data_IF_280828552355
#
_entry.id   IF_280828552355
#
_cell.length_a   1.000
_cell.length_b   1.000
_cell.length_c   1.000
_cell.angle_alpha   90.00
_cell.angle_beta   90.00
_cell.angle_gamma   90.00
#
_symmetry.space_group_name_H-M   'P 1'
#
loop_
_entity.id
_entity.type
_entity.pdbx_description
1 polymer ?
#
# COMPACT_ATOMS: atom_id res chain seq x y z
N UNK A 1 -12.50 -23.18 -5.49
CA UNK A 1 -13.70 -24.04 -5.03
C UNK A 1 -13.82 -23.71 -3.78
N UNK A 2 -13.15 -23.92 -2.54
CA UNK A 2 -13.67 -23.74 -0.89
C UNK A 2 -13.88 -22.94 -0.44
N UNK A 3 -13.03 -21.16 -1.58
CA UNK A 3 -13.25 -20.19 -1.19
C UNK A 3 -14.71 -19.40 -1.62
N UNK A 4 -14.95 -19.97 -2.94
CA UNK A 4 -15.84 -20.14 -3.51
C UNK A 4 -17.03 -20.40 -3.15
N UNK A 5 -17.41 -21.09 -2.01
CA UNK A 5 -18.56 -21.83 -0.90
C UNK A 5 -19.09 -20.57 0.16
N UNK A 6 -17.55 -20.13 0.31
CA UNK A 6 -17.71 -19.18 1.43
C UNK A 6 -18.20 -17.91 1.10
N UNK A 7 -17.42 -17.22 0.04
CA UNK A 7 -18.08 -16.10 -0.59
C UNK A 7 -19.54 -16.17 -1.12
N UNK A 8 -20.00 -17.25 -1.31
CA UNK A 8 -21.35 -17.52 -2.18
C UNK A 8 -22.34 -17.80 -0.99
N UNK A 9 -21.67 -18.32 0.20
CA UNK A 9 -22.89 -18.43 1.18
C UNK A 9 -22.88 -17.18 2.03
N UNK A 10 -21.91 -16.28 2.34
CA UNK A 10 -21.54 -15.28 2.85
C UNK A 10 -22.53 -14.32 2.01
N UNK A 11 -22.78 -14.09 0.63
CA UNK A 11 -23.47 -13.13 -0.16
C UNK A 11 -24.57 -13.86 0.15
N UNK A 12 -25.08 -14.96 0.17
CA UNK A 12 -26.51 -15.50 0.64
C UNK A 12 -26.99 -15.31 1.67
N UNK A 13 -26.33 -15.04 2.70
CA UNK A 13 -27.01 -14.46 3.83
C UNK A 13 -26.84 -13.20 4.09
N UNK A 14 -25.92 -12.20 3.21
CA UNK A 14 -26.20 -10.85 2.96
C UNK A 14 -27.71 -10.75 2.37
N UNK A 15 -27.95 -11.26 1.79
CA UNK A 15 -29.63 -10.95 0.83
C UNK A 15 -30.51 -10.67 2.45
N UNK A 16 -30.67 -11.57 2.89
CA UNK A 16 -32.11 -11.48 4.41
C UNK A 16 -31.44 -10.18 4.80
N UNK A 17 -30.20 -9.33 5.55
CA UNK A 17 -30.27 -8.32 6.18
C UNK A 17 -30.73 -7.04 5.63
N UNK A 18 -32.21 -6.33 6.48
CA UNK A 18 -32.52 -5.49 6.79
C UNK A 18 -33.40 -5.48 5.13
N UNK A 19 -34.22 -6.69 4.66
CA UNK A 19 -35.27 -6.63 3.56
C UNK A 19 -36.31 -6.45 4.40
N UNK A 20 -36.71 -5.68 5.58
CA UNK A 20 -38.28 -5.94 5.94
C UNK A 20 -38.19 -4.08 6.57
N UNK A 21 -36.56 -3.33 6.18
CA UNK A 21 -36.22 -2.31 6.86
C UNK A 21 -36.81 -1.78 5.86
N UNK A 22 -37.08 -0.22 6.56
CA UNK A 22 -36.24 1.56 5.99
C UNK A 22 -35.41 0.91 5.42
N UNK A 23 -35.49 1.74 3.95
CA UNK A 23 -34.15 1.24 2.89
C UNK A 23 -32.98 2.30 3.44
N UNK A 24 -33.13 3.56 4.54
CA UNK A 24 -32.04 4.35 5.14
C UNK A 24 -31.34 3.47 6.30
N UNK A 25 -32.08 2.88 6.70
CA UNK A 25 -32.04 1.78 8.14
C UNK A 25 -31.40 0.41 7.79
N UNK A 26 -31.47 0.00 6.29
CA UNK A 26 -31.12 -1.10 5.75
C UNK A 26 -29.49 -0.88 5.30
N UNK A 27 -29.68 0.17 4.62
CA UNK A 27 -27.92 1.04 4.15
C UNK A 27 -27.19 1.04 5.24
N UNK A 28 -27.50 1.94 6.62
CA UNK A 28 -26.85 1.88 7.59
C UNK A 28 -26.03 0.58 8.00
N UNK A 29 -27.01 -0.69 8.09
CA UNK A 29 -26.57 -1.87 8.78
C UNK A 29 -25.48 -2.31 7.90
N UNK A 30 -25.44 -2.69 6.34
CA UNK A 30 -24.35 -2.68 5.59
C UNK A 30 -23.29 -1.83 5.89
N UNK A 31 -23.32 -0.85 5.71
CA UNK A 31 -22.03 0.09 6.19
C UNK A 31 -21.93 -0.24 7.71
N UNK A 32 -22.47 -0.61 8.77
CA UNK A 32 -21.74 -0.86 9.80
C UNK A 32 -21.06 -2.42 9.90
N UNK A 33 -21.28 -3.63 9.23
CA UNK A 33 -21.14 -4.76 8.67
C UNK A 33 -20.01 -4.72 7.99
N UNK A 34 -20.14 -3.99 6.89
CA UNK A 34 -18.98 -3.44 6.28
C UNK A 34 -17.56 -3.16 7.22
N UNK A 35 -18.18 -2.17 7.91
CA UNK A 35 -16.90 -1.47 8.95
C UNK A 35 -16.07 -2.77 10.14
N UNK A 36 -17.27 -3.53 10.39
CA UNK A 36 -16.91 -4.85 10.99
C UNK A 36 -15.59 -5.69 10.86
N UNK A 37 -16.12 -6.23 9.23
CA UNK A 37 -15.52 -6.84 8.59
C UNK A 37 -13.98 -6.10 7.95
N UNK A 38 -13.57 -4.80 7.84
CA UNK A 38 -12.40 -4.13 8.00
C UNK A 38 -11.72 -4.18 9.13
N UNK A 39 -12.50 -3.91 10.15
CA UNK A 39 -11.73 -4.19 11.36
C UNK A 39 -11.19 -5.23 11.84
N UNK A 40 -11.65 -6.64 11.00
CA UNK A 40 -11.36 -7.72 11.16
C UNK A 40 -10.38 -8.02 10.22
N UNK A 41 -10.13 -7.13 9.11
CA UNK A 41 -8.89 -7.52 8.08
C UNK A 41 -9.62 -8.71 6.98
N UNK A 42 -11.09 -8.92 7.37
CA UNK A 42 -11.99 -9.56 6.14
C UNK A 42 -12.12 -8.60 5.34
N UNK A 43 -11.54 -8.05 4.13
CA UNK A 43 -11.27 -7.89 3.08
C UNK A 43 -12.56 -8.64 1.83
N UNK A 44 -12.56 -9.70 1.43
CA UNK A 44 -13.35 -10.42 1.02
C UNK A 44 -14.96 -9.72 1.69
N UNK A 45 -15.19 -10.18 3.02
CA UNK A 45 -16.26 -9.86 3.47
C UNK A 45 -16.99 -8.33 3.01
N UNK A 46 -15.94 -7.33 3.22
CA UNK A 46 -15.76 -5.83 3.10
C UNK A 46 -16.49 -5.85 1.37
N UNK A 47 -15.71 -6.21 0.48
CA UNK A 47 -16.18 -6.45 -0.90
C UNK A 47 -17.35 -6.51 -1.23
N UNK A 48 -18.02 -7.99 -0.68
CA UNK A 48 -19.13 -8.40 -0.96
C UNK A 48 -20.26 -8.04 -0.28
N UNK A 49 -20.10 -7.13 0.37
CA UNK A 49 -21.15 -6.14 1.28
C UNK A 49 -21.27 -4.85 -0.17
N UNK A 50 -20.25 -4.48 -0.20
CA UNK A 50 -20.14 -3.41 -1.14
C UNK A 50 -20.10 -3.63 -2.60
N UNK A 51 -20.67 -5.18 -2.82
CA UNK A 51 -21.40 -5.14 -4.02
C UNK A 51 -22.58 -5.44 -3.77
N UNK A 52 -22.96 -5.79 -2.60
CA UNK A 52 -24.23 -5.86 -2.29
C UNK A 52 -25.39 -4.30 -2.45
N UNK A 53 -24.35 -3.58 -1.61
CA UNK A 53 -24.72 -2.07 -1.44
C UNK A 53 -25.32 -1.57 -2.49
N UNK A 54 -24.62 -1.71 -4.10
CA UNK A 54 -24.65 -1.52 -5.39
C UNK A 54 -25.52 -2.23 -6.14
N UNK A 55 -25.93 -3.40 -5.83
CA UNK A 55 -26.81 -4.24 -6.06
C UNK A 55 -28.26 -4.01 -6.09
N UNK A 56 -28.42 -3.71 -4.58
CA UNK A 56 -29.57 -3.54 -3.82
C UNK A 56 -30.53 -1.71 -3.93
N UNK A 57 -29.20 -0.98 -4.39
CA UNK A 57 -29.25 0.15 -3.75
C UNK A 57 -28.92 0.92 -4.48
N UNK A 58 -29.34 0.88 -6.29
CA UNK A 58 -28.18 1.42 -7.10
C UNK A 58 -28.43 3.16 -7.28
N UNK A 59 -29.35 3.96 -6.72
CA UNK A 59 -29.93 5.36 -7.17
C UNK A 59 -29.62 6.18 -6.15
N UNK A 60 -29.21 5.50 -5.14
CA UNK A 60 -28.09 6.34 -3.25
C UNK A 60 -26.95 6.44 -3.42
N UNK A 61 -26.40 7.60 -2.73
CA UNK A 61 -25.09 7.55 -2.88
C UNK A 61 -24.39 6.62 -2.41
N UNK A 62 -24.41 5.80 -1.60
CA UNK A 62 -23.67 4.56 -0.98
C UNK A 62 -23.65 3.97 -1.71
N UNK A 63 -24.42 3.47 -2.41
CA UNK A 63 -23.84 2.98 -4.20
C UNK A 63 -23.14 3.34 -4.85
N UNK A 64 -22.84 4.56 -5.05
CA UNK A 64 -21.85 5.31 -5.87
C UNK A 64 -20.10 5.45 -4.51
N UNK A 65 -20.65 5.30 -3.37
CA UNK A 65 -19.87 5.02 -2.78
C UNK A 65 -19.10 3.99 -2.71
N UNK A 66 -19.47 3.03 -2.53
CA UNK A 66 -19.20 1.59 -2.75
C UNK A 66 -18.64 1.24 -4.25
N UNK A 67 -18.97 1.88 -5.12
CA UNK A 67 -18.93 1.58 -6.57
C UNK A 67 -17.61 2.21 -7.00
N UNK A 68 -17.22 3.64 -6.38
CA UNK A 68 -16.13 3.77 -6.29
C UNK A 68 -15.07 2.88 -5.53
N UNK A 69 -15.49 2.53 -4.21
CA UNK A 69 -14.48 1.75 -3.79
C UNK A 69 -13.74 0.28 -3.76
N UNK A 70 -15.11 -0.50 -4.85
CA UNK A 70 -14.72 -1.47 -5.67
C UNK A 70 -13.82 -1.19 -6.68
N UNK A 71 -14.14 -0.12 -7.82
CA UNK A 71 -12.99 0.39 -8.54
C UNK A 71 -11.88 0.48 -8.19
N UNK A 72 -11.38 1.00 -7.27
CA UNK A 72 -10.37 1.29 -6.83
C UNK A 72 -9.48 0.19 -6.39
N UNK A 73 -9.98 -0.57 -5.88
CA UNK A 73 -9.47 -1.82 -4.96
C UNK A 73 -8.90 -3.00 -6.10
N UNK A 74 -10.54 -3.13 -7.13
CA UNK A 74 -9.95 -3.89 -7.92
C UNK A 74 -8.96 -3.25 -8.64
N UNK A 75 -8.91 -2.59 -8.83
CA UNK A 75 -7.91 -1.78 -10.27
C UNK A 75 -6.20 -1.25 -10.11
N UNK A 76 -6.20 -1.67 -8.64
CA UNK A 76 -4.65 -1.43 -7.65
C UNK A 76 -3.75 -2.42 -8.05
N UNK A 77 -2.59 -2.56 -8.41
CA UNK A 77 -1.54 -3.11 -8.33
C UNK A 77 -1.32 -3.96 -6.96
N UNK A 78 -1.07 -2.46 -5.93
CA UNK A 78 -0.80 -3.21 -4.42
C UNK A 78 -1.89 -4.49 -3.78
N UNK A 79 -3.36 -3.94 -3.78
CA UNK A 79 -4.67 -4.74 -3.58
C UNK A 79 -4.16 -6.33 -4.40
N UNK A 80 -4.04 -6.16 -5.53
CA UNK A 80 -3.64 -7.48 -6.36
C UNK A 80 -2.36 -8.07 -5.60
N UNK A 81 -1.26 -7.75 -5.77
CA UNK A 81 0.15 -8.09 -5.15
C UNK A 81 -0.40 -9.06 -3.63
N UNK A 82 -0.92 -8.02 -2.85
CA UNK A 82 -1.43 -8.36 -0.94
C UNK A 82 -1.99 -9.58 -1.92
N UNK A 83 -3.76 -9.79 -2.56
CA UNK A 83 -4.47 -10.73 -2.83
C UNK A 83 -3.65 -12.09 -2.92
N UNK A 84 -2.97 -12.27 -4.11
CA UNK A 84 -1.69 -13.23 -4.68
C UNK A 84 -0.94 -13.30 -3.91
N UNK A 85 -0.74 -12.86 -2.33
CA UNK A 85 0.43 -13.50 -1.31
C UNK A 85 -0.45 -14.09 -0.13
N UNK A 86 -1.49 -13.51 0.10
CA UNK A 86 -2.82 -14.13 0.55
C UNK A 86 -3.48 -15.92 0.05
N UNK A 87 -3.64 -16.00 -1.00
CA UNK A 87 -3.91 -16.95 -1.94
C UNK A 87 -2.92 -18.18 -1.64
N UNK A 88 -1.63 -17.39 -2.13
CA UNK A 88 -0.19 -18.78 -2.38
C UNK A 88 -0.22 -18.85 -0.53
N UNK A 89 -0.42 -18.30 0.35
CA UNK A 89 -0.20 -18.68 1.74
C UNK A 89 -1.35 -19.52 2.22
N UNK A 90 -2.87 -19.52 1.82
CA UNK A 90 -3.44 -20.26 1.68
C UNK A 90 -3.26 -21.79 1.32
N UNK A 91 -2.94 -21.73 -0.15
CA UNK A 91 -2.66 -22.85 -0.80
C UNK A 91 -1.42 -23.46 -0.07
N UNK A 92 -0.09 -23.13 0.60
CA UNK A 92 0.87 -23.63 1.35
C UNK A 92 0.06 -24.26 2.40
N UNK A 93 -0.39 -23.72 3.28
CA UNK A 93 -1.37 -24.14 4.30
C UNK A 93 -1.73 -25.23 4.38
N UNK A 94 -2.55 -25.51 3.43
CA UNK A 94 -3.42 -26.46 3.50
C UNK A 94 -2.90 -27.58 2.77
N UNK A 95 -1.66 -27.69 2.02
CA UNK A 95 -1.13 -28.57 1.34
C UNK A 95 -0.17 -29.30 2.23
N UNK A 96 0.21 -28.06 3.33
CA UNK A 96 1.34 -28.74 4.72
C UNK A 96 0.03 -29.37 6.06
N UNK A 97 -0.96 -29.21 5.66
CA UNK A 97 -1.98 -30.21 6.67
C UNK A 97 -2.32 -30.92 5.87
N UNK A 98 -2.56 -31.07 4.49
CA UNK A 98 -2.66 -32.57 3.72
C UNK A 98 -1.14 -33.30 4.22
N UNK A 99 -0.42 -33.19 4.14
CA UNK A 99 1.07 -33.66 4.09
C UNK A 99 0.95 -34.12 5.61
N UNK A 100 0.83 -33.35 6.58
CA UNK A 100 0.66 -33.96 7.91
C UNK A 100 -0.69 -34.79 8.39
N UNK A 101 -1.78 -34.98 7.36
CA UNK A 101 -2.97 -35.64 7.72
C UNK A 101 -2.11 -36.87 7.03
N UNK A 102 -1.14 -37.47 6.10
CA UNK A 102 -0.79 -38.06 5.90
C UNK A 102 0.74 -39.07 6.05
N UNK A 103 1.05 -38.06 7.04
CA UNK A 103 2.39 -38.51 7.84
C UNK A 103 2.20 -39.11 9.16
N UNK A 104 1.34 -39.71 9.49
CA UNK A 104 1.23 -40.59 10.96
C UNK A 104 0.99 -41.97 10.42
N UNK A 105 1.89 -42.83 10.90
CA UNK A 105 1.70 -44.20 10.69
C UNK A 105 0.78 -44.31 11.80
N UNK A 106 -0.02 -45.18 11.92
CA UNK A 106 -0.87 -45.82 12.63
C UNK A 106 -0.01 -46.83 13.22
N UNK A 107 0.62 -46.71 14.62
CA UNK A 107 1.53 -47.80 15.21
C UNK A 107 0.00 -48.74 15.93
N UNK A 108 -0.73 -49.24 15.44
CA UNK A 108 -1.65 -50.54 15.73
C UNK A 108 -1.12 -51.32 17.00
N UNK A 109 -0.80 -50.75 17.91
CA UNK A 109 -0.85 -51.82 19.29
C UNK A 109 -1.82 -52.40 19.60
N UNK A 110 -1.59 -53.92 19.32
CA UNK A 110 -2.65 -54.59 19.03
C UNK A 110 -2.99 -55.03 20.61
N UNK A 111 -3.97 -55.22 21.56
CA UNK A 111 -4.53 -55.82 22.41
C UNK A 111 -6.12 -56.37 21.94
N UNK A 112 -6.16 -57.46 22.14
CA UNK A 112 -7.17 -57.74 21.59
C UNK A 112 -8.89 -57.41 21.94
N UNK A 113 -9.69 -57.44 21.50
CA UNK A 113 -11.22 -57.42 21.49
C UNK A 113 -11.87 -56.37 20.43
N UNK A 114 -13.00 -57.69 20.25
CA UNK A 114 -13.80 -57.53 19.09
C UNK A 114 -14.58 -56.34 18.85
N UNK A 115 -14.41 -55.69 17.10
CA UNK A 115 -15.24 -55.11 16.73
C UNK A 115 -14.71 -55.23 15.60
N UNK A 116 -16.47 -55.22 15.12
CA UNK A 116 -16.79 -54.79 13.12
C UNK A 116 -15.81 -53.80 12.39
N UNK A 117 -15.27 -53.84 11.28
CA UNK A 117 -15.18 -52.87 10.33
C UNK A 117 -15.79 -52.82 9.41
N UNK A 118 -16.46 -52.50 9.31
CA UNK A 118 -17.82 -51.57 8.15
C UNK A 118 -16.21 -50.56 7.09
N UNK A 119 -15.74 -51.25 6.13
CA UNK A 119 -14.86 -50.72 5.37
C UNK A 119 -16.00 -49.78 4.10
N UNK A 120 -16.29 -48.56 3.72
CA UNK A 120 -16.70 -48.14 3.02
C UNK A 120 -15.96 -47.99 1.43
N UNK A 121 -15.93 -48.74 0.60
CA UNK A 121 -15.36 -48.89 -0.56
C UNK A 121 -15.05 -47.69 -1.47
N UNK A 122 -14.40 -47.07 -1.21
CA UNK A 122 -14.24 -45.96 -1.80
C UNK A 122 -13.15 -46.33 -3.38
N UNK A 123 -14.12 -45.80 -4.07
CA UNK A 123 -13.22 -46.46 -5.85
C UNK A 123 -12.64 -45.23 -5.90
N UNK A 124 -10.95 -45.30 -6.20
CA UNK A 124 -10.26 -44.15 -6.41
C UNK A 124 -11.04 -43.88 -7.96
N UNK A 125 -10.76 -42.75 -7.85
CA UNK A 125 -11.18 -42.10 -9.23
C UNK A 125 -9.31 -42.17 -9.66
N UNK A 126 -10.18 -42.15 -11.10
CA UNK A 126 -9.02 -42.42 -12.03
C UNK A 126 -7.85 -41.24 -12.06
N UNK A 127 -6.94 -41.42 -11.67
CA UNK A 127 -5.92 -39.91 -12.09
C UNK A 127 -5.80 -39.32 -13.44
N UNK A 128 -6.65 -38.20 -13.64
CA UNK A 128 -6.27 -37.72 -14.92
C UNK A 128 -4.59 -36.98 -14.92
N UNK A 129 -4.01 -36.67 -15.50
CA UNK A 129 -2.84 -36.07 -15.48
C UNK A 129 -3.28 -34.81 -15.37
N UNK A 130 -3.81 -33.24 -14.28
CA UNK A 130 -3.99 -31.75 -14.44
C UNK A 130 -2.70 -31.68 -14.13
N UNK A 131 -1.90 -31.43 -14.93
CA UNK A 131 -0.54 -30.41 -14.77
C UNK A 131 -0.41 -29.05 -15.30
N UNK A 132 -1.56 -28.45 -15.45
CA UNK A 132 -1.92 -27.14 -15.99
C UNK A 132 -2.62 -26.46 -15.40
N UNK A 133 -3.34 -27.23 -13.91
CA UNK A 133 -4.50 -25.94 -12.72
C UNK A 133 -4.05 -24.86 -12.05
N UNK A 134 -2.54 -24.61 -11.66
CA UNK A 134 -2.10 -22.92 -10.93
C UNK A 134 -1.88 -22.21 -12.20
N UNK A 135 -1.55 -22.26 -13.10
CA UNK A 135 -1.57 -20.97 -14.10
C UNK A 135 -3.03 -20.75 -14.15
N UNK A 136 -3.42 -21.37 -15.43
CA UNK A 136 -4.79 -21.22 -15.34
C UNK A 136 -5.72 -20.62 -13.62
N UNK A 137 -5.62 -21.06 -12.85
CA UNK A 137 -6.43 -20.89 -11.83
C UNK A 137 -5.97 -19.11 -11.33
N UNK A 138 -4.58 -18.77 -11.37
CA UNK A 138 -3.90 -17.83 -11.32
C UNK A 138 -4.70 -16.83 -12.68
N UNK A 139 -4.54 -17.35 -13.77
CA UNK A 139 -5.20 -16.08 -15.14
C UNK A 139 -6.55 -16.04 -14.83
N UNK A 140 -7.19 -16.91 -14.66
CA UNK A 140 -8.82 -17.27 -14.11
C UNK A 140 -9.23 -15.73 -12.91
N UNK A 141 -8.21 -15.89 -12.44
CA UNK A 141 -8.49 -14.83 -10.76
C UNK A 141 -8.52 -13.36 -11.37
N UNK A 142 -7.13 -13.23 -12.40
CA UNK A 142 -7.29 -11.91 -12.70
C UNK A 142 -8.01 -11.51 -13.53
N UNK A 143 -8.34 -12.40 -14.52
CA UNK A 143 -9.61 -12.08 -15.50
C UNK A 143 -11.10 -11.76 -14.46
N UNK A 144 -11.20 -12.62 -13.40
CA UNK A 144 -12.42 -12.22 -12.88
C UNK A 144 -12.34 -10.58 -12.17
N UNK A 145 -11.27 -10.07 -11.55
CA UNK A 145 -10.50 -8.96 -10.72
C UNK A 145 -10.89 -8.30 -11.85
N UNK A 146 -10.33 -7.98 -12.74
CA UNK A 146 -10.65 -7.12 -13.99
C UNK A 146 -12.15 -7.10 -13.85
N UNK A 147 -13.53 -8.12 -14.75
CA UNK A 147 -13.97 -8.05 -14.80
C UNK A 147 -14.90 -7.12 -13.52
N UNK A 148 -14.57 -7.38 -12.76
CA UNK A 148 -15.30 -6.63 -11.46
C UNK A 148 -14.98 -5.39 -11.05
N UNK A 149 -13.47 -4.88 -11.70
CA UNK A 149 -13.08 -3.49 -12.02
C UNK A 149 -14.09 -2.97 -12.93
N UNK A 150 -13.70 -3.38 -14.11
CA UNK A 150 -15.12 -3.40 -15.60
C UNK A 150 -16.51 -2.66 -15.17
N UNK A 151 -17.48 -3.68 -14.53
CA UNK A 151 -18.52 -3.50 -13.99
C UNK A 151 -18.72 -2.35 -12.84
N UNK A 152 -17.75 -2.07 -12.06
CA UNK A 152 -17.58 -0.86 -10.99
C UNK A 152 -17.39 0.03 -12.21
N UNK A 153 -16.63 0.27 -12.70
CA UNK A 153 -16.38 1.57 -13.85
C UNK A 153 -17.65 2.21 -14.37
N UNK A 154 -18.55 0.69 -15.18
CA UNK A 154 -19.99 0.97 -15.92
C UNK A 154 -20.71 1.50 -14.97
N UNK A 155 -20.81 1.13 -13.66
CA UNK A 155 -21.79 1.93 -12.87
C UNK A 155 -21.30 3.47 -12.62
N UNK A 156 -19.87 3.73 -12.29
CA UNK A 156 -19.46 4.58 -12.08
C UNK A 156 -19.53 6.30 -13.49
N UNK A 157 -19.27 4.83 -14.87
CA UNK A 157 -19.73 6.16 -15.90
C UNK A 157 -21.24 5.99 -16.38
N UNK A 158 -22.18 5.15 -15.35
CA UNK A 158 -24.10 4.95 -16.32
C UNK A 158 -24.37 6.86 -16.22
N UNK A 159 -24.51 7.85 -16.67
CA UNK A 159 -25.24 8.77 -16.75
C UNK A 159 -26.45 8.93 -16.16
N UNK A 160 -27.07 7.46 -16.52
CA UNK A 160 -28.90 7.38 -15.77
C UNK A 160 -28.51 7.14 -14.47
N UNK A 161 -27.53 6.89 -13.25
CA UNK A 161 -27.52 6.81 -12.03
C UNK A 161 -26.96 7.65 -11.55
N UNK A 162 -26.07 8.30 -11.56
CA UNK A 162 -26.07 9.29 -10.53
C UNK A 162 -27.26 10.58 -11.00
N UNK A 163 -27.48 11.22 -9.73
CA UNK A 163 -28.49 12.10 -9.86
C UNK A 163 -28.21 13.32 -10.85
N UNK A 164 -27.48 13.15 -12.18
CA UNK A 164 -27.46 14.61 -13.14
C UNK A 164 -26.12 15.16 -12.50
N UNK A 165 -25.85 14.99 -10.85
CA UNK A 165 -24.83 16.05 -10.86
C UNK A 165 -23.77 15.83 -9.84
N UNK A 166 -23.30 14.42 -9.71
CA UNK A 166 -22.17 14.25 -8.43
C UNK A 166 -20.96 13.92 -9.85
N UNK A 167 -19.72 14.77 -9.91
CA UNK A 167 -18.85 14.31 -10.08
C UNK A 167 -17.72 13.17 -9.82
N UNK A 168 -17.40 12.17 -10.32
CA UNK A 168 -16.47 11.49 -10.09
C UNK A 168 -15.10 11.64 -8.90
N UNK A 169 -15.28 11.06 -8.00
CA UNK A 169 -13.96 11.52 -7.01
C UNK A 169 -12.92 11.83 -7.82
N UNK A 170 -12.03 12.49 -7.17
CA UNK A 170 -10.68 12.80 -7.81
C UNK A 170 -10.10 11.87 -7.72
N UNK A 171 -9.71 10.58 -6.88
CA UNK A 171 -9.25 9.48 -6.54
C UNK A 171 -9.41 8.38 -7.97
N UNK A 172 -10.67 8.56 -7.99
CA UNK A 172 -11.40 7.45 -9.38
C UNK A 172 -10.97 8.29 -10.42
N UNK A 173 -10.41 9.52 -10.71
CA UNK A 173 -10.31 10.21 -12.33
C UNK A 173 -8.34 9.98 -12.03
N UNK A 174 -7.70 10.23 -10.97
CA UNK A 174 -6.41 9.56 -10.72
C UNK A 174 -6.00 8.01 -11.48
N UNK A 175 -7.08 7.34 -10.65
CA UNK A 175 -7.11 5.56 -10.90
C UNK A 175 -7.53 5.48 -12.50
N UNK A 176 -8.21 6.14 -12.96
CA UNK A 176 -8.93 5.98 -14.62
C UNK A 176 -7.57 6.82 -15.69
N UNK A 177 -6.81 7.56 -14.78
CA UNK A 177 -5.25 8.00 -15.80
C UNK A 177 -4.46 6.92 -15.69
N UNK A 178 -4.38 6.73 -14.60
CA UNK A 178 -3.34 5.12 -14.22
C UNK A 178 -3.77 4.39 -15.22
N UNK A 179 -4.97 3.71 -15.40
CA UNK A 179 -5.10 2.62 -16.18
C UNK A 179 -5.16 2.54 -17.69
N UNK A 180 -5.05 4.39 -18.35
CA UNK A 180 -5.42 4.35 -19.25
C UNK A 180 -3.76 4.42 -19.65
N UNK A 181 -2.86 5.05 -19.13
CA UNK A 181 -1.25 4.72 -18.88
C UNK A 181 -1.26 3.05 -19.22
N UNK A 182 -1.45 2.48 -18.17
CA UNK A 182 -1.18 0.90 -18.35
C UNK A 182 -1.41 0.48 -19.71
N UNK A 183 -2.71 0.71 -20.23
CA UNK A 183 -3.32 0.85 -21.66
C UNK A 183 -2.72 1.39 -22.85
N UNK A 184 -1.61 2.27 -22.52
CA UNK A 184 -1.04 3.42 -23.16
C UNK A 184 -1.97 4.26 -24.20
N UNK A 185 -2.72 4.48 -23.49
CA UNK A 185 -4.05 5.42 -24.07
C UNK A 185 -3.61 7.21 -24.10
N UNK A 186 -2.80 7.37 -24.37
CA UNK A 186 -1.80 8.59 -23.83
C UNK A 186 -2.87 10.02 -23.81
N UNK A 187 -3.70 9.93 -24.62
CA UNK A 187 -4.63 11.42 -24.83
C UNK A 187 -5.82 11.24 -24.52
N UNK A 188 -6.28 9.82 -24.17
CA UNK A 188 -7.34 9.86 -23.04
C UNK A 188 -6.97 10.23 -21.60
N UNK A 189 -5.82 9.25 -21.25
CA UNK A 189 -4.94 9.87 -19.87
C UNK A 189 -4.82 11.28 -19.38
N UNK A 190 -4.36 11.74 -20.98
CA UNK A 190 -3.91 13.73 -20.85
C UNK A 190 -5.25 14.62 -20.85
N UNK A 191 -6.17 13.59 -21.22
CA UNK A 191 -7.57 14.97 -20.97
C UNK A 191 -8.20 14.62 -19.91
N UNK A 192 -8.00 13.80 -19.01
CA UNK A 192 -8.61 13.16 -17.64
C UNK A 192 -7.39 14.18 -16.68
N UNK A 193 -6.17 13.85 -17.02
CA UNK A 193 -5.09 14.70 -15.72
C UNK A 193 -5.39 16.41 -16.16
N UNK A 194 -5.86 16.95 -17.26
CA UNK A 194 -5.90 18.25 -17.87
C UNK A 194 -7.30 18.73 -17.41
N UNK A 195 -8.13 18.18 -16.90
CA UNK A 195 -9.61 18.45 -16.01
C UNK A 195 -8.72 18.60 -14.46
N UNK A 196 -8.86 17.55 -14.47
CA UNK A 196 -8.07 17.47 -12.54
C UNK A 196 -6.90 18.20 -12.26
N UNK A 197 -6.27 18.36 -13.04
CA UNK A 197 -5.11 19.70 -12.94
C UNK A 197 -5.58 20.97 -12.77
N UNK A 198 -6.81 21.63 -12.97
CA UNK A 198 -7.47 22.73 -12.62
C UNK A 198 -7.80 22.91 -11.50
N UNK A 199 -7.68 22.10 -10.70
CA UNK A 199 -7.98 21.86 -9.07
C UNK A 199 -6.78 22.63 -8.29
N UNK A 200 -7.27 23.68 -7.19
CA UNK A 200 -6.45 24.01 -6.09
C UNK A 200 -5.71 23.43 -5.38
N UNK A 201 -6.18 21.85 -4.55
CA UNK A 201 -5.88 21.03 -4.27
C UNK A 201 -4.94 20.08 -4.48
N UNK A 202 -4.55 19.24 -3.14
CA UNK A 202 -3.59 17.72 -3.80
C UNK A 202 -3.64 17.12 -4.90
N UNK A 203 -5.11 17.25 -5.49
CA UNK A 203 -5.38 15.94 -6.63
C UNK A 203 -4.76 16.65 -7.33
N UNK A 204 -4.90 18.15 -7.69
CA UNK A 204 -4.83 18.99 -8.72
C UNK A 204 -3.22 19.14 -9.21
N UNK A 205 -2.47 19.33 -7.56
CA UNK A 205 -1.09 18.80 -7.94
C UNK A 205 -0.60 17.68 -8.17
N UNK A 206 -1.18 16.30 -7.56
CA UNK A 206 -1.18 14.96 -8.93
C UNK A 206 -0.94 14.92 -9.56
N UNK A 207 -2.29 15.37 -10.46
CA UNK A 207 -2.70 15.28 -11.81
C UNK A 207 -1.39 16.45 -12.66
N UNK A 208 -0.90 17.58 -12.04
CA UNK A 208 0.46 18.20 -12.59
C UNK A 208 1.29 17.33 -12.59
N UNK A 209 1.91 16.72 -11.67
CA UNK A 209 3.22 15.94 -11.49
C UNK A 209 2.98 14.85 -12.39
N UNK A 210 1.68 14.03 -12.34
CA UNK A 210 1.68 12.95 -13.69
C UNK A 210 1.94 13.57 -15.17
N UNK A 211 1.14 14.54 -15.22
CA UNK A 211 1.55 15.36 -16.86
C UNK A 211 3.43 15.60 -17.02
N UNK A 212 3.74 16.67 -15.89
CA UNK A 212 5.01 16.88 -15.82
C UNK A 212 6.06 15.84 -16.31
N UNK A 213 6.26 14.72 -15.12
CA UNK A 213 6.86 13.25 -15.38
C UNK A 213 7.14 13.29 -16.14
N UNK A 214 5.91 12.96 -18.13
CA UNK A 214 5.90 12.33 -18.88
C UNK A 214 8.04 13.10 -19.95
N UNK A 215 7.56 14.54 -19.49
CA UNK A 215 8.64 15.21 -20.08
C UNK A 215 9.63 15.56 -19.52
N UNK A 216 10.24 14.87 -18.64
CA UNK A 216 11.50 14.65 -17.42
C UNK A 216 11.67 16.64 -17.56
N UNK A 217 11.24 17.39 -16.64
CA UNK A 217 11.36 18.17 -16.13
C UNK A 217 12.48 19.04 -15.67
N UNK A 218 13.36 20.17 -15.54
CA UNK A 218 14.04 20.40 -15.14
C UNK A 218 13.52 21.11 -14.19
N UNK A 219 12.33 21.53 -13.57
CA UNK A 219 12.21 21.58 -11.56
C UNK A 219 10.71 20.90 -11.75
N UNK A 220 10.66 19.88 -10.91
CA UNK A 220 9.81 19.05 -10.88
C UNK A 220 8.73 19.74 -9.36
N UNK A 221 7.59 19.45 -10.15
CA UNK A 221 6.52 19.84 -8.79
C UNK A 221 6.54 19.44 -7.63
N UNK A 222 6.03 17.94 -7.52
CA UNK A 222 7.27 16.84 -6.71
C UNK A 222 8.28 16.35 -6.34
N UNK A 223 8.94 16.49 -5.31
CA UNK A 223 9.73 15.85 -5.46
C UNK A 223 10.42 14.59 -6.54
N UNK A 224 11.47 14.41 -7.33
CA UNK A 224 12.02 13.58 -8.34
C UNK A 224 13.45 12.58 -7.89
N UNK A 225 13.62 12.25 -7.03
CA UNK A 225 14.54 11.28 -6.92
C UNK A 225 14.80 10.30 -7.83
N UNK A 226 16.27 10.57 -8.21
CA UNK A 226 16.39 9.44 -9.14
C UNK A 226 17.24 8.76 -8.34
N UNK A 227 16.90 6.83 -8.50
CA UNK A 227 17.86 6.30 -7.51
C UNK A 227 18.32 5.15 -8.51
N UNK A 228 20.35 5.45 -8.38
CA UNK A 228 20.71 4.48 -9.09
C UNK A 228 21.12 3.10 -8.56
N UNK A 229 20.99 1.86 -9.78
CA UNK A 229 21.07 0.62 -9.19
C UNK A 229 22.63 0.62 -8.40
N UNK A 230 22.56 -0.12 -7.25
CA UNK A 230 23.32 -0.53 -6.66
C UNK A 230 23.97 -2.17 -6.43
N UNK A 231 25.15 -2.17 -6.57
CA UNK A 231 25.91 -3.81 -6.64
C UNK A 231 26.46 -3.93 -5.26
N UNK A 232 26.61 -3.13 -3.82
CA UNK A 232 26.78 -3.40 -3.07
C UNK A 232 25.35 -3.46 -2.03
N UNK A 233 25.59 -4.28 -1.02
CA UNK A 233 24.37 -4.32 0.16
C UNK A 233 24.59 -3.77 1.41
N UNK A 234 24.29 -2.91 2.33
CA UNK A 234 24.05 -2.09 3.43
C UNK A 234 24.54 -4.09 3.98
N UNK A 235 25.02 -4.16 5.41
CA UNK A 235 24.87 -4.69 6.12
C UNK A 235 24.04 -3.55 7.22
N UNK A 236 22.63 -4.35 7.77
CA UNK A 236 22.01 -3.65 8.65
C UNK A 236 22.37 -3.81 9.86
N UNK A 237 22.98 -2.44 10.63
CA UNK A 237 23.09 -1.98 11.79
C UNK A 237 23.11 -0.68 12.32
N UNK A 238 22.49 0.01 11.72
CA UNK A 238 21.95 1.71 12.01
C UNK A 238 22.75 2.46 12.04
N UNK A 239 23.94 2.51 11.96
CA UNK A 239 24.94 3.49 11.71
C UNK A 239 25.59 3.95 10.54
N UNK A 240 25.18 3.55 9.23
CA UNK A 240 25.17 4.16 8.06
C UNK A 240 26.15 4.34 7.58
N UNK A 241 27.41 3.81 7.71
CA UNK A 241 28.77 3.67 8.01
C UNK A 241 29.24 2.89 6.17
N UNK A 242 28.17 1.85 5.95
CA UNK A 242 28.21 1.56 4.40
C UNK A 242 28.51 2.33 3.38
N UNK A 243 29.47 2.25 2.23
CA UNK A 243 29.32 3.35 0.92
C UNK A 243 28.38 3.12 0.37
N UNK A 244 27.31 2.20 0.14
CA UNK A 244 26.02 2.54 -0.65
C UNK A 244 25.15 4.10 0.10
N UNK A 245 25.17 4.23 1.36
CA UNK A 245 25.12 5.62 1.63
C UNK A 245 26.00 6.73 1.42
N UNK A 246 27.08 6.26 1.43
CA UNK A 246 28.17 7.79 0.92
C UNK A 246 27.96 7.98 -0.23
N UNK A 247 27.20 7.33 -1.06
CA UNK A 247 26.96 7.81 -2.40
C UNK A 247 25.34 8.12 -2.63
N UNK A 248 24.45 7.95 -1.51
CA UNK A 248 23.36 8.25 -1.82
C UNK A 248 23.22 9.98 -1.63
N UNK A 249 21.86 9.91 -2.13
CA UNK A 249 21.31 10.74 -2.49
C UNK A 249 20.59 11.75 -0.88
N UNK A 250 21.26 12.30 0.08
CA UNK A 250 20.73 13.04 1.16
C UNK A 250 19.25 13.71 0.62
N UNK A 251 17.97 13.37 1.08
CA UNK A 251 16.77 13.88 1.35
C UNK A 251 16.36 14.65 2.45
N UNK A 252 15.92 15.34 2.33
CA UNK A 252 15.76 16.33 4.03
C UNK A 252 14.08 16.38 4.15
N UNK A 253 13.79 15.70 4.99
CA UNK A 253 12.29 16.00 5.37
C UNK A 253 12.34 17.31 6.18
N UNK A 254 10.93 17.84 5.69
CA UNK A 254 10.73 19.48 6.37
C UNK A 254 9.82 19.61 7.01
N UNK A 255 9.60 20.70 7.44
CA UNK A 255 7.87 20.76 7.98
C UNK A 255 7.17 21.46 6.72
N UNK A 256 5.66 21.11 6.64
CA UNK A 256 5.05 21.37 5.71
C UNK A 256 4.82 23.25 6.30
N UNK A 257 4.97 24.38 5.98
CA UNK A 257 4.34 25.40 6.55
C UNK A 257 3.15 26.27 5.90
N UNK A 258 2.39 26.45 6.18
CA UNK A 258 1.07 26.88 5.44
C UNK A 258 1.53 28.26 6.11
N UNK A 259 1.91 29.59 4.69
CA UNK A 259 1.53 30.39 4.95
C UNK A 259 0.19 31.17 6.02
N UNK A 260 0.25 31.61 6.83
CA UNK A 260 -1.16 31.78 7.89
C UNK A 260 -0.78 33.46 7.31
N UNK A 261 -2.77 33.93 7.02
CA UNK A 261 -2.16 35.27 7.28
C UNK A 261 -2.64 35.74 9.13
N UNK A 262 -1.57 36.40 9.48
CA UNK A 262 -1.68 36.89 10.64
C UNK A 262 -2.74 37.57 11.03
N UNK A 263 -3.55 37.44 11.76
CA UNK A 263 -5.25 38.23 11.71
C UNK A 263 -4.84 39.71 12.38
N UNK A 264 -3.85 39.94 13.24
CA UNK A 264 -3.12 41.28 13.58
C UNK A 264 -2.64 42.28 12.66
N UNK A 265 -2.27 41.88 12.04
CA UNK A 265 -1.14 42.63 11.03
C UNK A 265 -1.99 42.44 9.56
N UNK A 266 -2.75 41.42 9.28
CA UNK A 266 -2.81 41.37 7.84
C UNK A 266 -1.95 40.56 6.66
N UNK A 267 -0.44 40.30 7.43
CA UNK A 267 1.22 39.84 6.85
C UNK A 267 0.72 38.31 6.69
N UNK A 268 1.09 37.93 6.02
CA UNK A 268 1.19 35.99 5.62
C UNK A 268 2.76 36.20 6.92
N UNK A 269 2.60 35.30 7.74
CA UNK A 269 4.06 34.63 8.45
C UNK A 269 3.93 33.45 8.35
N UNK A 270 5.08 32.58 8.47
CA UNK A 270 5.40 31.14 8.27
C UNK A 270 5.22 30.94 9.89
N UNK A 271 4.27 30.12 10.27
CA UNK A 271 3.87 29.68 11.52
C UNK A 271 5.09 28.87 12.04
N UNK A 272 6.30 28.87 12.26
CA UNK A 272 7.47 28.39 13.10
C UNK A 272 7.18 28.49 14.21
N UNK A 273 7.14 26.77 14.26
CA UNK A 273 7.33 26.19 15.89
C UNK A 273 8.27 26.32 16.04
N UNK A 274 9.32 26.36 17.14
CA UNK A 274 10.49 26.12 17.99
C UNK A 274 11.15 24.64 17.26
N UNK A 275 10.14 24.03 16.61
CA UNK A 275 10.52 22.34 16.12
C UNK A 275 11.18 22.64 14.33
N UNK A 276 11.16 23.61 13.95
CA UNK A 276 11.76 23.68 12.61
C UNK A 276 13.63 23.43 12.93
N UNK A 277 14.00 23.67 13.68
CA UNK A 277 15.42 22.91 13.71
C UNK A 277 15.83 22.06 13.81
N UNK A 278 14.59 20.68 14.26
CA UNK A 278 14.68 19.55 14.09
C UNK A 278 15.27 18.64 12.98
N UNK A 279 16.44 18.17 12.80
CA UNK A 279 17.09 17.93 11.40
C UNK A 279 16.38 16.52 11.38
N UNK A 280 15.87 15.94 10.23
CA UNK A 280 15.44 14.71 9.35
C UNK A 280 15.81 14.40 8.27
N UNK A 281 16.67 13.95 8.00
CA UNK A 281 17.42 13.46 6.92
C UNK A 281 16.89 11.71 6.68
N UNK A 282 17.34 11.67 5.46
CA UNK A 282 16.58 10.13 4.93
C UNK A 282 17.47 9.72 3.58
N UNK A 283 18.06 8.39 3.20
CA UNK A 283 18.62 7.91 1.66
C UNK A 283 18.10 7.27 1.71
N UNK A 284 17.53 6.87 0.22
CA UNK A 284 17.33 5.65 -0.75
C UNK A 284 18.14 4.95 -1.10
N UNK A 285 18.04 3.59 -1.57
CA UNK A 285 18.95 3.11 -2.52
C UNK A 285 18.07 1.71 -3.03
N UNK A 286 18.88 1.07 -3.90
CA UNK A 286 18.16 -0.34 -4.75
C UNK A 286 19.48 -1.20 -5.13
N UNK A 287 19.01 -2.85 -5.41
CA UNK A 287 20.02 -3.52 -6.10
C UNK A 287 18.30 -4.46 -6.92
N UNK A 288 18.97 -5.31 -7.09
CA UNK A 288 18.33 -6.75 -7.60
C UNK A 288 16.98 -7.25 -6.96
N UNK A 289 17.20 -7.15 -5.58
CA UNK A 289 16.44 -8.11 -4.64
C UNK A 289 15.58 -6.84 -3.65
N UNK A 290 16.45 -6.06 -3.45
CA UNK A 290 15.70 -4.85 -2.22
C UNK A 290 15.77 -3.44 -2.45
N UNK A 291 14.88 -3.04 -1.93
CA UNK A 291 14.60 -1.48 -1.71
C UNK A 291 14.99 -0.77 -0.29
N UNK A 292 15.76 -0.29 -0.24
CA UNK A 292 16.56 0.16 1.39
C UNK A 292 16.21 1.49 1.15
N UNK A 293 16.20 1.45 2.56
CA UNK A 293 16.21 3.41 3.27
C UNK A 293 16.66 2.87 4.72
N UNK A 294 17.45 4.95 5.07
CA UNK A 294 18.68 5.02 5.73
C UNK A 294 17.90 6.20 6.38
N UNK A 295 17.58 6.28 7.97
CA UNK A 295 17.16 7.70 8.23
C UNK A 295 18.21 8.17 9.58
N UNK A 296 18.62 10.01 9.60
CA UNK A 296 19.20 9.67 10.61
C UNK A 296 18.07 10.73 11.16
N UNK A 297 17.52 10.66 12.05
CA UNK A 297 16.31 11.63 12.91
C UNK A 297 16.82 12.16 14.46
N UNK A 298 17.10 13.65 14.40
CA UNK A 298 17.15 14.23 15.79
C UNK A 298 16.28 14.09 16.55
N UNK A 299 16.16 13.63 17.46
CA UNK A 299 15.25 14.01 18.60
C UNK A 299 15.02 14.98 18.89
N UNK A 300 13.37 15.11 19.10
CA UNK A 300 12.73 16.40 19.69
C UNK A 300 13.30 16.69 21.49
N UNK A 301 14.38 17.88 21.46
CA UNK A 301 14.71 18.07 23.25
C UNK A 301 13.72 18.19 24.09
N UNK A 302 12.46 18.00 24.16
CA UNK A 302 11.50 17.62 24.78
C UNK A 302 10.89 15.81 24.99
N UNK A 303 11.42 15.31 23.45
CA UNK A 303 11.29 13.66 23.99
C UNK A 303 12.47 12.83 24.22
N UNK A 304 13.86 13.76 24.74
CA UNK A 304 15.16 13.22 24.51
C UNK A 304 15.85 12.28 25.63
N UNK A 305 14.95 11.50 26.51
CA UNK A 305 14.90 10.49 27.29
C UNK A 305 15.23 9.12 26.17
N UNK A 306 15.89 8.31 27.04
CA UNK A 306 16.94 7.23 26.71
C UNK A 306 15.49 6.21 26.06
N UNK A 307 16.03 5.30 25.37
CA UNK A 307 14.58 4.58 24.11
C UNK A 307 15.13 3.29 25.09
N UNK A 308 14.30 2.33 25.24
CA UNK A 308 14.11 1.19 25.37
C UNK A 308 14.23 0.54 23.92
N UNK A 309 14.84 -0.07 22.88
CA UNK A 309 14.76 -0.89 22.19
C UNK A 309 14.43 -1.81 21.79
N UNK A 310 13.45 -2.63 21.15
CA UNK A 310 12.52 -3.78 21.09
C UNK A 310 13.10 -4.78 21.02
N UNK A 311 13.18 -5.59 21.77
CA UNK A 311 14.11 -6.99 22.04
C UNK A 311 13.66 -7.79 20.59
N UNK A 312 12.00 -7.65 20.78
CA UNK A 312 11.30 -8.67 19.61
C UNK A 312 10.61 -7.83 18.73
N UNK A 313 10.86 -8.01 17.83
CA UNK A 313 9.87 -7.27 16.42
C UNK A 313 8.90 -7.89 16.30
N UNK A 314 7.37 -7.15 16.86
CA UNK A 314 6.04 -7.47 16.15
C UNK A 314 5.79 -7.12 14.44
N UNK A 315 4.79 -7.60 14.33
CA UNK A 315 3.57 -7.02 13.13
C UNK A 315 3.34 -5.91 13.61
N UNK A 316 2.68 -4.96 12.98
CA UNK A 316 1.60 -4.55 13.63
C UNK A 316 1.09 -3.34 15.19
N UNK A 317 2.54 -2.72 15.14
CA UNK A 317 2.69 -2.41 16.39
C UNK A 317 1.93 -0.74 16.54
N UNK A 318 1.29 -0.16 17.55
CA UNK A 318 0.67 0.58 18.03
C UNK A 318 1.96 1.92 17.85
N UNK A 319 2.08 3.15 17.08
CA UNK A 319 2.82 4.06 17.19
C UNK A 319 2.28 5.58 17.77
N UNK A 320 1.23 5.69 18.04
CA UNK A 320 0.05 6.96 18.13
C UNK A 320 1.08 7.99 18.93
N UNK A 321 1.99 7.84 19.81
CA UNK A 321 2.61 8.67 20.54
C UNK A 321 3.72 8.06 20.72
N UNK A 322 4.46 7.45 19.39
CA UNK A 322 5.98 7.59 19.41
C UNK A 322 6.18 8.53 17.67
N UNK A 323 7.39 9.16 17.91
CA UNK A 323 8.38 9.57 17.02
C UNK A 323 8.41 8.26 15.66
N UNK A 324 8.13 8.42 14.80
CA UNK A 324 8.23 7.43 13.89
C UNK A 324 8.56 7.75 12.54
N UNK A 325 8.84 7.32 11.12
CA UNK A 325 9.56 7.23 10.21
C UNK A 325 7.91 6.43 9.45
N UNK A 326 7.77 7.17 8.15
CA UNK A 326 6.37 6.01 7.26
C UNK A 326 6.73 6.61 6.23
N UNK A 327 7.19 5.41 5.35
CA UNK A 327 7.05 4.98 4.21
C UNK A 327 5.99 4.92 3.45
N UNK A 328 5.64 5.24 2.14
CA UNK A 328 3.99 4.53 1.65
C UNK A 328 5.03 4.50 0.45
N UNK A 329 4.73 3.24 -0.92
CA UNK A 329 5.03 3.04 -2.11
C UNK A 329 3.64 2.82 -3.12
N UNK A 330 3.94 3.54 -4.01
CA UNK A 330 2.22 3.09 -4.80
C UNK A 330 3.33 2.80 -6.15
N UNK A 331 2.37 1.75 -6.36
CA UNK A 331 4.15 0.97 -7.75
C UNK A 331 3.45 1.45 -9.45
N UNK A 332 1.77 1.78 -8.89
CA UNK A 332 1.24 2.10 -10.52
C UNK A 332 1.07 3.70 -9.99
N UNK A 333 1.30 4.60 -9.38
CA UNK A 333 1.17 6.21 -9.63
C UNK A 333 -0.28 6.28 -9.39
N UNK A 334 -1.30 5.99 -8.40
CA UNK A 334 -2.68 6.17 -8.55
C UNK A 334 -2.85 6.91 -7.77
N UNK A 335 -2.08 7.09 -6.49
CA UNK A 335 -2.12 8.47 -5.55
C UNK A 335 -3.28 7.92 -4.52
N UNK A 336 -4.10 6.69 -4.52
CA UNK A 336 -5.36 6.41 -3.70
C UNK A 336 -5.06 4.59 -2.89
N UNK A 337 -3.94 3.68 -3.19
CA UNK A 337 -3.36 2.28 -3.18
C UNK A 337 -1.93 2.30 -2.94
N UNK A 338 -1.71 1.98 -1.34
CA UNK A 338 0.10 2.32 -1.28
C UNK A 338 0.47 1.13 -0.23
N UNK A 339 1.53 0.82 0.04
CA UNK A 339 2.07 -0.37 0.47
C UNK A 339 2.97 0.66 1.74
N UNK A 340 2.55 0.69 3.17
CA UNK A 340 3.03 1.31 4.23
C UNK A 340 3.60 0.50 4.97
N UNK A 341 5.02 1.40 5.40
CA UNK A 341 5.84 0.45 6.28
C UNK A 341 6.47 1.81 7.17
N UNK A 342 6.43 1.13 8.59
CA UNK A 342 6.26 2.01 9.92
C UNK A 342 7.23 1.82 10.69
N UNK A 343 8.36 2.28 10.81
CA UNK A 343 9.56 2.30 11.71
C UNK A 343 9.50 3.34 13.17
N UNK A 344 9.38 2.77 14.69
CA UNK A 344 9.43 4.07 15.77
C UNK A 344 10.69 4.58 15.51
N UNK A 345 10.98 4.99 16.68
CA UNK A 345 11.97 5.11 18.05
C UNK A 345 12.63 4.11 18.12
N UNK A 346 12.03 3.17 18.76
CA UNK A 346 12.34 1.96 19.55
C UNK A 346 12.60 1.09 18.51
N UNK A 347 12.36 0.82 17.28
CA UNK A 347 11.95 -0.32 16.58
C UNK A 347 11.09 -1.14 16.18
N UNK A 348 9.92 -0.74 16.82
CA UNK A 348 8.69 -1.38 16.60
C UNK A 348 8.38 -1.17 15.05
N UNK A 349 7.60 -2.02 14.39
CA UNK A 349 7.03 -1.86 12.75
C UNK A 349 5.68 -2.18 12.78
N UNK A 350 5.00 -1.18 11.87
CA UNK A 350 3.87 -1.91 11.35
C UNK A 350 3.44 -1.61 10.07
N UNK A 351 2.64 -2.25 9.33
CA UNK A 351 2.87 -2.24 8.07
C UNK A 351 1.15 -2.49 7.64
N UNK A 352 0.71 -1.97 6.35
CA UNK A 352 -0.27 -1.94 6.12
C UNK A 352 -0.50 -2.41 4.21
N UNK A 353 -1.01 -2.88 3.61
CA UNK A 353 -1.68 -2.69 1.93
C UNK A 353 -2.91 -1.66 2.29
N UNK A 354 -2.82 -0.74 1.85
CA UNK A 354 -4.16 0.22 1.85
C UNK A 354 -4.87 0.38 2.90
N UNK A 355 -5.80 -0.37 2.94
CA UNK A 355 -6.86 -0.15 4.22
C UNK A 355 -6.69 -1.81 4.89
N UNK A 356 -5.56 -2.44 4.38
CA UNK A 356 -5.40 -3.96 5.27
C UNK A 356 -4.22 -3.91 5.97
N UNK A 357 -4.73 -4.12 7.48
CA UNK A 357 -3.24 -3.95 8.60
C UNK A 357 -2.72 -5.09 8.43
N UNK A 358 -2.78 -6.42 8.30
CA UNK A 358 -1.98 -7.60 8.35
C UNK A 358 -1.61 -7.97 7.17
N UNK A 359 -0.70 -6.79 6.21
CA UNK A 359 0.35 -7.61 4.86
C UNK A 359 1.22 -8.40 4.86
N UNK A 360 2.04 -8.00 6.97
CA UNK A 360 3.19 -8.47 7.20
C UNK A 360 4.20 -9.03 6.72
N UNK A 361 4.59 -8.17 5.79
CA UNK A 361 6.17 -8.89 4.71
C UNK A 361 7.17 -8.99 5.58
N UNK A 362 8.15 -9.52 4.63
CA UNK A 362 9.06 -10.22 4.92
C UNK A 362 10.55 -9.13 4.90
N UNK A 363 10.35 -8.36 5.58
CA UNK A 363 11.28 -7.14 5.63
C UNK A 363 12.30 -6.95 6.44
N UNK A 364 13.37 -6.39 6.71
CA UNK A 364 14.48 -6.09 7.69
C UNK A 364 14.65 -4.91 8.19
N UNK A 365 15.03 -4.39 9.56
CA UNK A 365 15.55 -2.90 9.57
C UNK A 365 16.28 -3.46 10.91
N UNK A 366 17.21 -2.47 11.06
CA UNK A 366 18.12 -2.19 12.57
C UNK A 366 18.01 -0.76 12.46
N UNK A 367 18.15 -0.57 14.00
CA UNK A 367 17.86 0.09 14.68
C UNK A 367 19.33 0.66 15.26
N UNK A 368 19.72 1.88 15.36
CA UNK A 368 21.02 2.59 16.77
C UNK A 368 20.24 4.09 16.83
N UNK A 369 20.48 4.20 18.48
CA UNK A 369 19.99 5.25 18.92
C UNK A 369 20.62 5.69 20.16
N UNK A 370 20.56 7.21 20.16
CA UNK A 370 21.03 8.11 21.05
C UNK A 370 20.42 8.99 21.93
N UNK A 371 20.65 10.02 22.59
CA UNK A 371 20.10 10.99 23.18
C UNK A 371 19.62 12.02 22.46
N UNK A 372 20.24 12.20 21.53
CA UNK A 372 19.86 12.82 20.53
C UNK A 372 19.40 12.68 19.13
N UNK A 373 20.00 11.56 18.77
CA UNK A 373 19.52 11.14 17.31
C UNK A 373 19.13 9.53 17.46
N UNK A 374 18.30 9.03 16.56
CA UNK A 374 17.87 7.95 16.60
C UNK A 374 18.19 7.58 14.82
N UNK A 375 18.72 6.55 14.76
CA UNK A 375 18.81 6.07 13.09
C UNK A 375 17.86 4.79 12.47
N UNK A 376 17.92 4.54 11.45
CA UNK A 376 17.23 3.03 11.01
C UNK A 376 18.11 2.97 9.32
N UNK A 377 17.85 1.55 9.46
CA UNK A 377 18.16 1.21 8.36
C UNK A 377 17.63 -0.03 8.06
N UNK A 378 16.77 -0.14 6.66
CA UNK A 378 15.39 -1.32 6.31
C UNK A 378 16.18 -1.37 5.03
N UNK A 379 15.29 -2.49 5.06
CA UNK A 379 15.63 -3.93 3.86
C UNK A 379 14.57 -4.23 3.18
N UNK A 380 13.51 -4.05 2.27
CA UNK A 380 12.50 -4.07 1.73
C UNK A 380 12.59 -4.75 0.27
N UNK A 381 11.95 -6.30 0.75
CA UNK A 381 12.07 -7.01 -0.81
C UNK A 381 11.28 -6.71 -1.39
N UNK A 382 12.24 -6.78 -3.16
CA UNK A 382 11.04 -5.60 -4.45
C UNK A 382 10.04 -6.74 -4.45
N UNK A 383 10.74 -8.52 -4.41
CA UNK A 383 8.83 -9.09 -4.11
C UNK A 383 7.81 -9.13 -3.33
N UNK A 384 8.04 -7.93 -2.53
CA UNK A 384 6.76 -7.98 -1.10
C UNK A 384 6.16 -6.79 -1.64
N UNK A 385 6.72 -6.12 -2.56
CA UNK A 385 5.86 -4.82 -2.75
C UNK A 385 5.66 -4.64 -4.69
N UNK A 386 6.57 -5.35 -5.49
CA UNK A 386 5.98 -5.56 -7.00
C UNK A 386 5.87 -7.29 -7.60
N UNK A 387 5.17 -7.37 -7.96
CA UNK A 387 4.90 -8.62 -8.46
C UNK A 387 5.73 -8.68 -9.60
N UNK A 388 6.64 -8.00 -10.55
CA UNK A 388 7.26 -8.10 -11.65
C UNK A 388 8.76 -7.27 -11.47
N UNK A 389 9.03 -7.57 -10.42
CA UNK A 389 10.31 -6.66 -9.76
C UNK A 389 9.68 -5.29 -10.43
N UNK A 390 11.80 -4.88 -10.19
CA UNK A 390 12.09 -3.57 -10.35
C UNK A 390 13.02 -3.70 -11.75
N UNK A 391 12.77 -2.61 -12.81
CA UNK A 391 13.40 -2.40 -13.86
C UNK A 391 14.54 -1.08 -13.94
N UNK A 392 15.52 -0.53 -14.69
CA UNK A 392 15.91 1.17 -14.31
C UNK A 392 14.64 1.42 -16.00
N UNK A 393 14.28 2.33 -15.19
CA UNK A 393 12.75 3.51 -15.69
C UNK A 393 12.08 3.08 -15.29
N UNK A 394 11.65 2.02 -14.67
CA UNK A 394 10.39 2.36 -13.32
C UNK A 394 10.33 3.63 -12.81
N UNK A 395 9.33 3.91 -12.69
CA UNK A 395 8.80 5.16 -11.84
C UNK A 395 7.41 4.41 -11.06
N UNK A 396 7.62 4.83 -9.39
CA UNK A 396 6.93 4.94 -8.65
C UNK A 396 6.89 6.26 -8.02
N UNK A 397 5.44 6.36 -7.14
CA UNK A 397 5.29 7.25 -6.06
C UNK A 397 5.17 6.66 -5.10
N UNK A 398 6.17 7.86 -4.32
CA UNK A 398 6.19 6.91 -3.01
C UNK A 398 5.48 8.64 -1.42
N UNK A 399 5.30 7.99 -0.55
CA UNK A 399 5.18 9.37 0.32
C UNK A 399 6.22 9.19 1.84
N UNK A 400 6.95 9.90 2.00
CA UNK A 400 8.14 9.39 2.86
C UNK A 400 7.50 10.93 4.28
N UNK A 401 7.29 10.48 5.27
CA UNK A 401 7.34 11.31 6.52
C UNK A 401 8.09 10.85 7.52
N UNK A 402 7.84 11.55 8.55
CA UNK A 402 8.46 11.61 10.14
C UNK A 402 7.38 11.83 10.78
N UNK A 403 6.89 11.56 11.86
CA UNK A 403 5.38 12.04 12.72
C UNK A 403 6.58 11.89 13.90
N UNK A 404 6.57 13.21 14.65
CA UNK A 404 6.48 13.43 16.43
C UNK A 404 5.36 13.65 17.21
N UNK A 405 4.90 13.15 17.19
CA UNK A 405 3.60 13.47 18.12
C UNK A 405 3.34 14.52 18.87
N UNK A 406 2.47 15.17 18.64
CA UNK A 406 2.20 16.50 19.28
C UNK A 406 3.22 17.48 18.99
N UNK A 407 4.40 17.78 18.19
CA UNK A 407 5.48 18.14 18.11
C UNK A 407 5.23 18.79 17.01
N UNK A 408 5.76 17.93 15.69
CA UNK A 408 5.61 18.41 14.22
C UNK A 408 5.73 17.13 13.67
N UNK A 409 5.25 17.13 12.41
CA UNK A 409 5.21 16.82 10.81
C UNK A 409 6.21 16.94 9.67
N UNK A 410 7.40 16.47 9.81
CA UNK A 410 7.84 16.27 8.26
C UNK A 410 7.66 15.27 7.10
N UNK A 411 7.99 16.39 6.42
CA UNK A 411 7.34 15.77 4.71
C UNK A 411 8.15 15.83 3.56
N UNK A 412 8.56 14.88 2.62
CA UNK A 412 8.86 14.68 1.81
C UNK A 412 8.32 16.04 1.21
N UNK A 413 9.19 17.19 0.27
CA UNK A 413 8.66 18.08 -0.57
C UNK A 413 9.62 19.12 -0.86
N UNK A 414 9.28 20.07 -1.73
CA UNK A 414 9.91 21.05 -3.02
C UNK A 414 10.14 22.46 -2.30
N UNK A 415 9.33 22.58 -1.51
CA UNK A 415 9.52 23.71 -0.53
C UNK A 415 8.28 24.85 -1.36
N UNK A 416 8.03 24.76 -2.61
CA UNK A 416 7.26 26.08 -3.48
C UNK A 416 5.78 25.23 -3.85
N UNK A 417 5.32 24.25 -2.50
CA UNK A 417 3.56 24.15 -2.97
C UNK A 417 2.63 24.98 -2.14
N UNK A 418 1.94 25.40 -2.74
CA UNK A 418 0.65 26.31 -2.06
C UNK A 418 -0.29 25.37 -0.82
N UNK A 419 -0.05 24.03 -1.29
CA UNK A 419 -0.76 22.90 -0.67
C UNK A 419 0.11 22.13 -0.37
N UNK A 420 -0.06 21.09 0.26
CA UNK A 420 0.98 20.22 1.39
C UNK A 420 0.53 18.58 0.22
N UNK A 421 1.64 18.37 -0.18
CA UNK A 421 2.08 16.83 -0.95
C UNK A 421 1.51 16.06 0.14
N UNK A 422 1.35 16.48 1.88
CA UNK A 422 1.60 14.77 2.56
C UNK A 422 2.82 14.21 2.05
N UNK A 423 4.16 14.88 1.90
CA UNK A 423 5.07 13.75 1.74
C UNK A 423 5.33 13.18 0.67
N UNK A 424 4.44 13.32 -0.69
CA UNK A 424 4.50 12.56 -1.97
C UNK A 424 5.72 13.43 -2.85
N UNK A 425 6.20 12.60 -3.30
CA UNK A 425 7.14 12.41 -3.96
C UNK A 425 7.34 11.14 -5.42
N UNK A 426 8.26 11.33 -6.40
CA UNK A 426 8.69 10.31 -7.21
C UNK A 426 9.51 9.97 -7.27
N UNK A 427 9.99 8.16 -7.07
CA UNK A 427 11.35 7.60 -7.06
C UNK A 427 11.36 6.83 -8.78
N UNK A 428 12.87 7.24 -9.27
CA UNK A 428 12.61 6.81 -11.08
C UNK A 428 13.94 5.83 -10.25
N UNK A 429 13.94 4.59 -10.84
CA UNK A 429 14.92 3.62 -10.91
C UNK A 429 15.78 4.11 -11.95
N UNK A 430 16.87 3.97 -11.95
CA UNK A 430 17.62 4.34 -12.80
C UNK A 430 19.14 3.82 -12.69
N UNK A 431 20.07 3.19 -14.33
CA UNK A 431 20.76 2.67 -14.34
C UNK A 431 22.43 3.01 -13.59
N UNK A 432 22.89 2.04 -12.98
CA UNK A 432 24.11 2.69 -12.47
C UNK A 432 24.82 3.87 -13.01
N UNK A 433 25.58 5.07 -12.66
CA UNK A 433 26.08 5.74 -12.95
C UNK A 433 27.22 5.09 -12.93
N UNK A 434 27.64 5.29 -14.96
CA UNK A 434 29.04 5.07 -15.21
C UNK A 434 30.30 5.70 -14.42
N UNK A 435 30.99 5.38 -13.62
CA UNK A 435 32.15 5.81 -13.18
C UNK A 435 33.27 5.87 -14.13
N UNK A 436 33.37 6.85 -14.71
CA UNK A 436 34.56 7.49 -15.90
C UNK A 436 35.49 7.30 -14.76
N UNK A 437 36.20 6.81 -14.45
CA UNK A 437 37.89 6.21 -14.25
C UNK A 437 38.36 7.01 -14.76
N UNK A 438 38.55 8.80 -14.42
CA UNK A 438 39.77 9.38 -14.70
C UNK A 438 40.93 8.51 -14.83
N UNK A 439 41.34 7.47 -15.82
CA UNK A 439 42.97 7.56 -16.07
C UNK A 439 43.95 8.25 -15.79
N UNK A 440 44.59 8.73 -14.66
CA UNK A 440 45.48 9.42 -14.56
C UNK A 440 46.54 9.07 -15.56
N UNK A 441 47.25 9.51 -16.11
CA UNK A 441 48.69 9.54 -17.31
C UNK A 441 49.42 10.48 -16.44
#
# INVERSE_FOLDING_TARGET
>A
MQSDQTNDALIGQLHDIGTDLPVTLALGQLQDLADLNLQQNNMEGYLAIQQEIVRRYPTFEEAQTAAEMLFLFYSSAEARLYRLGVTKAKTASLQSEEMALQGTPNEVVTTGGSQLTVQPKVQAPTTTPFSSGAADALEALHERWNSHAMTAFSILSNPNRSDGKRALSPLVQLRIAANYRLQQQTGEQSTTLSELSQRDDQYGLFARCEIQVTHLPAAPILPLINLPKRSARPFLDGELTDSIWEDAEEIRLTPFVREALDPATGTRRPSLSHAADISSLTMLAWDEEFLYIAARLQRAPEKSSPIELAMHRGYDAKHENRDRLELEIDTDRDFSTAFQLTVDESGETSDRCWMLDKWNPKWFVAIDADAATWRIEAAIPLKEISATGVKPGDLWNIRLRRIIPGVLQHELQTGNNSVSSDGTGMLRFIRPRRTTTSSKR
#
